data_IF_931304918487
#
_entry.id   IF_931304918487
#
_cell.length_a   1.000
_cell.length_b   1.000
_cell.length_c   1.000
_cell.angle_alpha   90.00
_cell.angle_beta   90.00
_cell.angle_gamma   90.00
#
_symmetry.space_group_name_H-M   'P 1'
#
loop_
_entity.id
_entity.type
_entity.pdbx_description
1 polymer ?
#
# COMPACT_ATOMS: atom_id res chain seq x y z
N UNK A 1 -10.77 -1.80 -18.93
CA UNK A 1 -9.58 -2.29 -20.74
C UNK A 1 -8.13 -2.79 -19.43
N UNK A 2 -7.20 -1.90 -18.81
CA UNK A 2 -6.51 -2.44 -17.97
C UNK A 2 -6.67 -3.17 -17.17
N UNK A 3 -7.64 -2.90 -16.04
CA UNK A 3 -8.34 -4.08 -15.14
C UNK A 3 -8.85 -4.91 -15.39
N UNK A 4 -9.36 -5.57 -16.76
CA UNK A 4 -9.74 -6.66 -16.90
C UNK A 4 -8.57 -7.39 -17.72
N UNK A 5 -7.78 -6.87 -17.62
CA UNK A 5 -6.16 -7.34 -18.79
C UNK A 5 -5.62 -7.77 -17.48
N UNK A 6 -5.31 -6.99 -16.41
CA UNK A 6 -4.68 -7.27 -15.36
C UNK A 6 -5.49 -8.98 -14.56
N UNK A 7 -6.45 -8.95 -14.32
CA UNK A 7 -7.60 -10.45 -13.93
C UNK A 7 -7.25 -11.20 -14.80
N UNK A 8 -7.58 -11.00 -15.85
CA UNK A 8 -7.68 -12.14 -16.99
C UNK A 8 -5.83 -12.88 -17.62
N UNK A 9 -4.74 -11.89 -17.25
CA UNK A 9 -3.30 -12.85 -17.66
C UNK A 9 -2.66 -11.42 -16.94
N UNK A 10 -2.49 -12.37 -15.08
CA UNK A 10 -1.67 -11.09 -14.33
C UNK A 10 -0.21 -10.99 -14.72
N UNK A 11 0.14 -12.42 -15.08
CA UNK A 11 1.93 -12.81 -15.18
C UNK A 11 1.91 -11.82 -16.69
N UNK A 12 1.57 -12.06 -17.68
CA UNK A 12 1.51 -11.04 -18.85
C UNK A 12 1.49 -9.57 -18.83
N UNK A 13 0.53 -9.03 -17.90
CA UNK A 13 0.15 -8.12 -17.68
C UNK A 13 1.46 -7.75 -16.50
N UNK A 14 2.15 -7.79 -15.86
CA UNK A 14 3.41 -7.66 -14.49
C UNK A 14 4.74 -7.53 -15.69
N UNK A 15 4.70 -8.46 -16.59
CA UNK A 15 5.93 -8.83 -16.75
C UNK A 15 6.62 -7.60 -17.99
N UNK A 16 4.96 -6.65 -18.94
CA UNK A 16 5.18 -5.60 -19.57
C UNK A 16 5.70 -4.56 -18.87
N UNK A 17 5.52 -4.47 -17.53
CA UNK A 17 6.15 -3.21 -16.64
C UNK A 17 7.13 -3.67 -15.88
N UNK A 18 7.44 -4.85 -15.65
CA UNK A 18 9.08 -5.31 -15.42
C UNK A 18 9.62 -4.99 -16.61
N UNK A 19 9.76 -5.14 -17.56
CA UNK A 19 10.37 -4.71 -18.79
C UNK A 19 11.11 -3.15 -18.68
N UNK A 20 9.83 -2.61 -18.58
CA UNK A 20 10.08 -0.95 -18.02
C UNK A 20 10.93 -0.76 -16.80
N UNK A 21 11.33 -1.44 -16.16
CA UNK A 21 11.22 -0.92 -14.41
C UNK A 21 10.46 -0.04 -13.88
N UNK A 22 8.97 -0.56 -14.12
CA UNK A 22 8.38 0.30 -13.10
C UNK A 22 7.32 -0.94 -12.92
N UNK A 23 6.55 -0.62 -11.58
CA UNK A 23 5.60 -1.08 -11.18
C UNK A 23 4.14 -0.43 -11.83
N UNK A 24 2.80 -1.67 -11.61
CA UNK A 24 2.20 -0.77 -12.21
C UNK A 24 1.25 -0.18 -11.77
N UNK A 25 1.45 0.68 -10.33
CA UNK A 25 1.49 2.03 -9.62
C UNK A 25 2.20 3.05 -9.98
N UNK A 26 2.87 3.02 -11.26
CA UNK A 26 3.85 4.13 -11.42
C UNK A 26 5.22 4.51 -11.03
N UNK A 27 5.49 3.51 -9.83
CA UNK A 27 6.71 3.62 -8.92
C UNK A 27 8.09 2.90 -9.20
N UNK A 28 8.75 2.91 -8.64
CA UNK A 28 10.30 2.11 -9.42
C UNK A 28 10.15 1.00 -8.62
N UNK A 29 10.66 0.04 -9.14
CA UNK A 29 11.19 -1.18 -8.58
C UNK A 29 11.42 -1.42 -6.76
N UNK A 30 12.16 -0.26 -6.04
CA UNK A 30 12.73 -0.15 -4.76
C UNK A 30 11.86 0.88 -4.22
N UNK A 31 11.15 1.45 -4.99
CA UNK A 31 10.10 2.61 -4.07
C UNK A 31 8.92 2.28 -3.38
N UNK A 32 8.80 2.84 -2.02
CA UNK A 32 8.07 2.60 -0.91
C UNK A 32 6.84 3.38 -1.31
N UNK A 33 5.92 2.88 -0.89
CA UNK A 33 4.43 3.58 -0.77
C UNK A 33 4.71 4.91 0.52
N UNK A 34 4.38 6.29 0.31
CA UNK A 34 4.54 7.05 1.49
C UNK A 34 3.62 6.36 2.56
N UNK A 35 4.39 6.52 3.59
CA UNK A 35 3.72 5.95 4.83
C UNK A 35 3.35 7.39 5.85
N UNK A 36 2.45 7.75 6.49
CA UNK A 36 1.86 8.54 7.28
C UNK A 36 2.00 8.15 8.40
N UNK A 37 2.10 8.68 9.37
CA UNK A 37 1.89 7.84 11.36
C UNK A 37 1.25 8.59 11.81
N UNK A 38 0.33 8.89 12.54
CA UNK A 38 -0.70 9.84 13.64
C UNK A 38 -0.57 8.96 14.70
N UNK A 39 0.13 9.00 16.05
CA UNK A 39 0.23 8.36 17.01
C UNK A 39 -0.90 9.12 18.23
N UNK A 40 -1.56 8.43 19.29
CA UNK A 40 -2.54 8.52 20.05
C UNK A 40 -3.97 8.85 19.48
N UNK A 41 -4.32 8.22 18.39
CA UNK A 41 -4.88 8.98 17.68
C UNK A 41 -6.72 8.03 18.41
N UNK A 42 -6.59 7.25 19.23
CA UNK A 42 -7.60 6.46 20.17
C UNK A 42 -7.05 7.28 21.71
N UNK A 43 -8.10 7.71 22.46
CA UNK A 43 -7.54 8.67 23.54
C UNK A 43 -8.46 7.17 24.67
N UNK A 44 -9.13 5.51 24.30
CA UNK A 44 -9.17 5.01 25.15
C UNK A 44 -8.30 3.71 25.05
N UNK A 45 -7.15 3.97 24.62
CA UNK A 45 -5.90 2.81 24.68
C UNK A 45 -5.01 3.46 24.53
N UNK A 46 -4.18 2.56 25.77
CA UNK A 46 -2.71 3.05 26.57
C UNK A 46 -1.69 3.58 25.12
N UNK A 47 -1.77 2.36 24.14
CA UNK A 47 -1.24 2.67 23.08
C UNK A 47 -2.49 2.84 22.01
N UNK A 48 -1.59 3.55 20.85
CA UNK A 48 -2.82 3.71 19.86
C UNK A 48 -2.06 4.27 18.18
N UNK A 49 -2.32 3.96 17.45
CA UNK A 49 -1.77 4.71 16.11
C UNK A 49 -2.94 4.71 14.72
N UNK A 50 -3.23 5.84 14.35
CA UNK A 50 -3.04 5.82 12.57
C UNK A 50 -2.25 5.31 11.81
N UNK A 51 -1.74 4.25 10.98
CA UNK A 51 -0.61 4.36 9.87
C UNK A 51 -1.54 4.52 8.49
N UNK A 52 -1.37 5.44 7.81
CA UNK A 52 -1.87 5.47 6.17
C UNK A 52 -0.40 5.06 5.33
N UNK A 53 -0.88 4.02 4.59
CA UNK A 53 0.49 3.25 3.35
C UNK A 53 -0.08 3.45 2.34
N UNK A 54 0.21 4.27 1.44
CA UNK A 54 -0.28 4.53 0.30
C UNK A 54 -2.18 5.14 0.25
N UNK A 55 -3.12 3.80 -0.56
CA UNK A 55 -4.06 3.58 -0.48
C UNK A 55 -4.61 2.90 0.84
N UNK A 56 -4.00 2.10 1.96
CA UNK A 56 -4.34 1.59 2.75
C UNK A 56 -4.14 2.23 4.01
N UNK A 57 -5.47 2.34 4.76
CA UNK A 57 -5.73 2.90 6.51
C UNK A 57 -5.43 1.91 7.55
N UNK A 58 -4.25 1.61 8.60
CA UNK A 58 -4.39 0.76 9.57
C UNK A 58 -4.68 1.56 10.69
N UNK A 59 -5.28 0.99 11.49
CA UNK A 59 -5.53 1.48 13.04
C UNK A 59 -5.17 0.44 14.06
N UNK A 60 -4.34 1.08 14.74
CA UNK A 60 -4.02 -0.32 15.85
C UNK A 60 -3.94 0.34 17.52
N UNK A 61 -4.50 -0.63 18.25
CA UNK A 61 -4.67 -0.05 19.18
C UNK A 61 -4.08 -1.27 20.23
N UNK A 62 -2.80 -0.89 21.52
CA UNK A 62 -2.64 -1.96 22.41
C UNK A 62 -3.75 -1.21 23.66
N UNK A 63 -4.50 -2.32 24.12
CA UNK A 63 -4.68 -2.03 25.61
C UNK A 63 -4.14 -3.36 26.84
N UNK A 64 -4.00 -2.96 27.76
CA UNK A 64 -3.47 -4.32 28.97
C UNK A 64 -4.55 -4.78 29.22
#
# INVERSE_FOLDING_TARGET
MAADFKTAQPLEYYRKFLEENIRPDGRDLLQFRNTVINIGSIATAEGSSIVKLGNTTIVCGVKA
#
